data_IF_734128869220
#
_entry.id   IF_734128869220
#
_cell.length_a   1.000
_cell.length_b   1.000
_cell.length_c   1.000
_cell.angle_alpha   90.00
_cell.angle_beta   90.00
_cell.angle_gamma   90.00
#
_symmetry.space_group_name_H-M   'P 1'
#
loop_
_entity.id
_entity.type
_entity.pdbx_description
1 polymer ?
#
# COMPACT_ATOMS: atom_id res chain seq x y z
N UNK A 1 -26.95 29.45 -16.33
CA UNK A 1 -25.49 29.29 -16.50
C UNK A 1 -25.69 27.92 -15.37
N UNK A 2 -24.78 26.65 -16.27
CA UNK A 2 -24.67 25.43 -15.48
C UNK A 2 -26.26 24.58 -15.76
N UNK A 3 -26.52 23.78 -16.47
CA UNK A 3 -27.08 23.03 -16.15
C UNK A 3 -26.68 21.37 -15.38
N UNK A 4 -27.50 20.92 -14.37
CA UNK A 4 -26.86 19.76 -13.89
C UNK A 4 -27.21 18.64 -14.85
N UNK A 5 -26.13 18.68 -15.93
CA UNK A 5 -26.58 17.57 -17.13
C UNK A 5 -25.74 16.19 -16.40
N UNK A 6 -27.08 15.29 -15.92
CA UNK A 6 -26.49 14.35 -15.19
C UNK A 6 -26.33 13.01 -16.21
N UNK A 7 -24.88 12.47 -16.37
CA UNK A 7 -24.62 11.60 -17.53
C UNK A 7 -25.68 10.42 -17.11
N UNK A 8 -26.24 10.13 -18.13
CA UNK A 8 -27.18 8.60 -17.97
C UNK A 8 -26.31 7.28 -17.47
N UNK A 9 -26.32 6.75 -15.89
CA UNK A 9 -25.88 5.61 -15.86
C UNK A 9 -25.43 4.56 -16.78
N UNK A 10 -26.18 4.12 -18.01
CA UNK A 10 -26.22 3.16 -18.54
C UNK A 10 -24.80 3.86 -19.53
N UNK A 11 -24.70 5.00 -19.84
CA UNK A 11 -24.09 5.71 -20.86
C UNK A 11 -22.49 5.43 -19.75
N UNK A 12 -22.57 6.23 -18.64
CA UNK A 12 -21.02 5.75 -17.67
C UNK A 12 -20.43 4.67 -17.20
N UNK A 13 -20.55 3.20 -17.29
CA UNK A 13 -20.24 2.32 -17.62
C UNK A 13 -19.25 1.97 -18.72
N UNK A 14 -19.61 2.19 -20.11
CA UNK A 14 -18.93 1.64 -21.69
C UNK A 14 -18.11 3.17 -21.48
N UNK A 15 -18.66 4.32 -21.09
CA UNK A 15 -17.17 5.27 -20.76
C UNK A 15 -16.28 5.43 -20.04
N UNK A 16 -16.46 4.55 -18.68
CA UNK A 16 -15.51 4.52 -17.51
C UNK A 16 -14.77 2.87 -18.40
N UNK A 17 -15.27 2.07 -19.01
CA UNK A 17 -14.18 1.02 -19.64
C UNK A 17 -13.36 1.44 -20.56
N UNK A 18 -13.50 2.66 -21.20
CA UNK A 18 -12.73 3.02 -22.50
C UNK A 18 -11.38 4.06 -21.76
N UNK A 19 -12.05 4.47 -20.73
CA UNK A 19 -11.32 5.66 -20.14
C UNK A 19 -9.97 4.93 -19.22
N UNK A 20 -10.97 3.58 -18.43
CA UNK A 20 -9.91 2.75 -17.88
C UNK A 20 -8.77 2.09 -18.62
N UNK A 21 -9.39 1.38 -19.94
CA UNK A 21 -8.52 1.00 -20.87
C UNK A 21 -7.41 1.99 -21.53
N UNK A 22 -8.20 3.93 -22.01
CA UNK A 22 -7.07 4.01 -22.61
C UNK A 22 -5.79 5.14 -21.72
N UNK A 23 -6.05 5.57 -20.52
CA UNK A 23 -5.58 5.97 -19.64
C UNK A 23 -5.30 5.13 -18.27
N UNK A 24 -6.01 4.60 -17.80
CA UNK A 24 -5.37 3.98 -16.15
C UNK A 24 -4.38 3.37 -16.49
N UNK A 25 -4.83 1.77 -17.31
CA UNK A 25 -3.81 0.69 -17.86
C UNK A 25 -2.55 1.27 -18.01
N UNK A 26 -2.23 1.99 -19.19
CA UNK A 26 -1.02 2.77 -19.57
C UNK A 26 -0.13 3.43 -18.67
N UNK A 27 -1.24 4.32 -17.87
CA UNK A 27 -0.06 5.21 -16.46
C UNK A 27 -0.03 3.76 -15.41
N UNK A 28 -0.42 3.02 -15.13
CA UNK A 28 -0.35 1.86 -14.17
C UNK A 28 0.65 0.87 -14.62
N UNK A 29 0.80 0.67 -15.67
CA UNK A 29 2.13 -0.47 -16.30
C UNK A 29 3.22 0.66 -15.98
N UNK A 30 3.22 1.47 -16.45
CA UNK A 30 4.86 2.27 -16.56
C UNK A 30 4.96 2.02 -14.85
N UNK A 31 4.00 2.50 -13.46
CA UNK A 31 4.57 2.05 -11.93
C UNK A 31 4.63 0.74 -11.78
N UNK A 32 3.76 -0.25 -12.55
CA UNK A 32 4.02 -1.59 -12.14
C UNK A 32 5.31 -1.94 -12.19
N UNK A 33 6.16 -1.57 -13.85
CA UNK A 33 7.33 -2.11 -14.52
C UNK A 33 8.38 -1.50 -13.26
N UNK A 34 8.10 -0.15 -13.14
CA UNK A 34 8.87 0.80 -11.94
C UNK A 34 9.39 -0.14 -10.41
N UNK A 35 8.02 -0.49 -10.14
CA UNK A 35 7.87 -1.17 -8.62
C UNK A 35 8.43 -3.01 -8.78
N UNK A 36 7.97 -3.36 -9.67
CA UNK A 36 8.82 -4.70 -10.12
C UNK A 36 10.67 -4.52 -10.48
N UNK A 37 11.06 -3.93 -10.91
CA UNK A 37 12.42 -3.43 -11.05
C UNK A 37 12.93 -2.91 -9.84
N UNK A 38 12.59 -1.96 -9.03
CA UNK A 38 12.78 -1.68 -7.35
C UNK A 38 12.77 -2.83 -6.72
N UNK A 39 11.92 -3.56 -6.45
CA UNK A 39 11.86 -5.11 -5.73
C UNK A 39 12.71 -5.97 -6.59
N UNK A 40 13.20 -6.04 -7.73
CA UNK A 40 14.55 -7.32 -8.12
C UNK A 40 15.85 -6.24 -7.38
N UNK A 41 15.89 -5.16 -7.24
CA UNK A 41 17.05 -4.42 -7.64
C UNK A 41 17.24 -4.78 -5.52
N UNK A 42 16.49 -4.07 -5.03
CA UNK A 42 16.18 -4.26 -3.30
C UNK A 42 16.57 -5.69 -3.24
N UNK A 43 16.06 -6.79 -3.60
CA UNK A 43 16.58 -8.35 -3.88
C UNK A 43 17.93 -8.66 -3.91
N UNK A 44 18.79 -8.04 -4.64
CA UNK A 44 20.00 -8.23 -5.00
C UNK A 44 20.98 -7.24 -4.08
N UNK A 45 20.50 -6.28 -3.74
CA UNK A 45 21.07 -4.77 -3.08
C UNK A 45 20.37 -4.33 -2.11
N UNK A 46 19.82 -4.73 -1.24
CA UNK A 46 18.93 -4.85 0.08
C UNK A 46 20.01 -3.92 0.77
N UNK A 47 21.55 -4.29 1.08
CA UNK A 47 22.10 -3.62 1.90
C UNK A 47 22.55 -2.36 1.73
N UNK A 48 22.79 -2.09 0.09
CA UNK A 48 23.27 -1.30 -0.24
C UNK A 48 22.58 0.33 -0.07
N UNK A 49 23.59 1.78 -0.27
CA UNK A 49 23.05 2.56 -0.03
C UNK A 49 21.91 2.93 -0.89
N UNK A 50 20.74 3.53 -0.12
CA UNK A 50 19.24 4.19 -0.95
C UNK A 50 19.86 5.45 -2.24
N UNK A 51 19.87 4.86 -3.59
CA UNK A 51 20.10 5.47 -4.55
C UNK A 51 18.73 7.26 -5.03
N UNK A 52 18.33 7.31 -3.75
CA UNK A 52 17.11 8.08 -3.97
C UNK A 52 17.63 9.69 -3.99
N UNK A 53 17.15 10.41 -5.01
CA UNK A 53 17.59 12.06 -5.32
C UNK A 53 16.89 12.51 -4.34
N UNK A 54 15.48 12.18 -4.58
CA UNK A 54 14.35 13.26 -4.13
C UNK A 54 14.36 13.15 -1.99
N UNK A 55 14.39 14.55 -2.11
CA UNK A 55 14.66 15.15 -0.39
C UNK A 55 13.17 14.68 0.26
N UNK A 56 12.22 14.73 -0.49
CA UNK A 56 10.92 14.69 0.09
C UNK A 56 10.40 13.04 0.40
N UNK A 57 11.22 12.16 -0.17
CA UNK A 57 11.28 10.51 0.07
C UNK A 57 12.78 10.54 1.29
N UNK A 58 13.42 10.72 1.27
CA UNK A 58 14.41 11.01 2.47
C UNK A 58 13.71 11.40 3.81
N UNK A 59 12.53 12.43 3.67
CA UNK A 59 11.59 12.96 5.17
C UNK A 59 11.14 12.02 5.29
N UNK A 60 10.37 11.76 4.28
CA UNK A 60 9.43 10.59 4.08
C UNK A 60 9.78 8.90 5.02
N UNK A 61 10.97 8.83 4.89
CA UNK A 61 11.84 7.43 5.22
C UNK A 61 11.85 7.95 6.88
N UNK A 62 12.74 9.17 7.44
CA UNK A 62 12.86 9.25 8.23
C UNK A 62 11.94 10.06 9.15
N UNK A 63 10.75 10.04 8.83
CA UNK A 63 9.20 10.29 9.64
C UNK A 63 8.77 8.53 9.97
N UNK A 64 9.44 7.96 8.48
CA UNK A 64 8.15 6.63 9.26
C UNK A 64 9.20 5.68 10.20
N UNK A 65 11.18 5.67 9.84
CA UNK A 65 11.71 5.35 11.31
C UNK A 65 11.33 5.75 12.87
N UNK A 66 11.13 7.06 12.65
CA UNK A 66 11.04 7.73 14.03
C UNK A 66 9.44 7.39 14.39
N UNK A 67 8.30 6.56 13.55
CA UNK A 67 6.93 6.55 14.24
C UNK A 67 6.95 5.00 14.17
N UNK A 68 8.04 4.20 13.66
CA UNK A 68 8.02 2.97 13.87
C UNK A 68 9.00 2.63 15.47
N UNK A 69 10.00 3.35 16.14
CA UNK A 69 10.62 3.64 17.20
C UNK A 69 9.50 3.75 17.86
N UNK A 70 8.41 4.82 18.50
CA UNK A 70 7.57 5.07 19.12
C UNK A 70 7.07 4.24 19.06
N UNK A 71 6.74 3.43 18.20
CA UNK A 71 5.59 1.92 18.00
C UNK A 71 6.09 0.91 18.84
N UNK A 72 7.26 0.89 18.82
CA UNK A 72 7.93 -0.14 19.99
C UNK A 72 8.10 -0.35 20.99
N UNK A 73 8.77 1.51 21.40
CA UNK A 73 8.87 1.80 22.65
C UNK A 73 7.71 1.75 23.12
N UNK A 74 6.52 1.91 22.61
CA UNK A 74 5.01 1.86 23.15
C UNK A 74 4.81 0.09 23.87
N UNK A 75 5.06 -0.79 22.96
CA UNK A 75 4.67 -2.20 22.53
C UNK A 75 5.69 -2.40 23.99
N UNK A 76 7.20 -2.26 24.27
CA UNK A 76 7.86 -2.76 24.90
C UNK A 76 7.55 -2.10 26.56
N UNK A 77 6.89 -1.05 26.51
CA UNK A 77 6.47 -0.55 27.90
C UNK A 77 5.32 -1.12 28.35
N UNK A 78 4.17 -1.71 27.05
CA UNK A 78 3.21 -2.25 27.61
C UNK A 78 2.77 -4.07 27.99
N UNK A 79 3.36 -4.54 29.77
CA UNK A 79 3.54 -5.67 30.26
C UNK A 79 2.60 -6.79 29.35
N UNK A 80 3.15 -7.74 28.96
CA UNK A 80 2.42 -8.82 27.79
C UNK A 80 1.49 -9.18 29.14
N UNK A 81 0.04 -8.45 28.65
CA UNK A 81 -1.22 -9.20 29.61
C UNK A 81 -2.42 -9.33 28.17
N UNK A 82 -1.56 -10.12 27.37
CA UNK A 82 -2.48 -10.91 26.68
C UNK A 82 -2.28 -12.10 26.81
N UNK A 83 -3.36 -12.93 27.51
CA UNK A 83 -4.03 -14.29 27.64
C UNK A 83 -4.64 -14.26 26.47
N UNK A 84 -4.16 -15.10 25.39
CA UNK A 84 -5.07 -15.34 24.48
C UNK A 84 -5.99 -15.49 24.63
N UNK A 85 -7.82 -15.55 24.48
CA UNK A 85 -8.66 -16.33 24.99
C UNK A 85 -8.36 -17.79 23.94
N UNK A 86 -8.24 -18.50 24.99
CA UNK A 86 -8.36 -20.48 24.34
C UNK A 86 -9.47 -20.16 24.31
N UNK A 87 -10.01 -20.77 22.74
CA UNK A 87 -10.59 -21.23 21.88
C UNK A 87 -11.36 -22.92 22.43
N UNK A 88 -12.37 -23.14 22.57
CA UNK A 88 -12.55 -24.47 22.65
C UNK A 88 -12.09 -25.19 21.43
N UNK A 89 -11.04 -26.02 21.02
CA UNK A 89 -10.80 -26.86 19.84
C UNK A 89 -11.93 -27.59 19.02
N UNK A 90 -12.43 -27.76 18.25
CA UNK A 90 -13.21 -27.52 17.72
C UNK A 90 -13.23 -29.42 17.86
N UNK A 91 -14.53 -30.37 17.77
CA UNK A 91 -14.82 -30.98 17.89
C UNK A 91 -14.21 -32.20 16.82
N UNK A 92 -13.65 -33.02 17.03
CA UNK A 92 -12.94 -34.00 17.17
C UNK A 92 -14.48 -35.57 16.41
N UNK A 93 -15.10 -35.08 14.81
CA UNK A 93 -15.95 -36.00 14.79
C UNK A 93 -14.96 -37.14 14.15
N UNK A 94 -15.16 -38.16 14.96
CA UNK A 94 -14.81 -39.95 14.50
C UNK A 94 -15.54 -40.20 12.87
#
# INVERSE_FOLDING_TARGET
>A
PGLPLAIPRQLMTPLLKIANRMMMRPLLEEDGMAVEAEQQGYERHYDAPIAELNPAVHEFQRLTIAKWEEYLAERERTPKQRRLPVMPSAPQQG
#
